data_IF_234603956071
#
_entry.id   IF_234603956071
#
_cell.length_a   1.000
_cell.length_b   1.000
_cell.length_c   1.000
_cell.angle_alpha   90.00
_cell.angle_beta   90.00
_cell.angle_gamma   90.00
#
_symmetry.space_group_name_H-M   'P 1'
#
loop_
_entity.id
_entity.type
_entity.pdbx_description
1 polymer ?
#
# COMPACT_ATOMS: atom_id res chain seq x y z
N UNK A 1 10.67 48.93 29.09
CA UNK A 1 11.80 48.16 28.07
C UNK A 1 10.34 47.39 27.60
N UNK A 2 10.73 47.86 26.03
CA UNK A 2 9.48 47.43 24.86
C UNK A 2 10.32 46.39 24.46
N UNK A 3 9.73 45.18 24.68
CA UNK A 3 9.82 43.96 23.79
C UNK A 3 9.38 43.79 22.37
N UNK A 4 10.60 44.42 21.41
CA UNK A 4 9.84 43.81 20.12
C UNK A 4 10.03 42.72 19.69
N UNK A 5 8.63 41.51 19.86
CA UNK A 5 8.42 40.95 19.05
C UNK A 5 9.17 40.78 17.53
N UNK A 6 10.21 40.49 16.42
CA UNK A 6 10.09 40.17 15.46
C UNK A 6 9.64 39.21 15.21
N UNK A 7 8.21 38.66 15.00
CA UNK A 7 7.83 37.71 13.92
C UNK A 7 8.34 37.78 12.68
N UNK A 8 9.27 37.28 12.06
CA UNK A 8 10.01 36.88 10.51
C UNK A 8 8.63 35.78 10.57
N UNK A 9 7.87 36.82 9.21
CA UNK A 9 7.22 35.60 8.64
C UNK A 9 7.60 34.56 7.99
N UNK A 10 7.39 33.29 8.08
CA UNK A 10 7.82 32.61 7.33
C UNK A 10 6.80 32.23 6.35
N UNK A 11 7.04 33.17 5.32
CA UNK A 11 6.34 33.16 3.65
C UNK A 11 7.55 32.83 3.12
N UNK A 12 8.07 31.33 2.58
CA UNK A 12 7.61 31.04 1.50
C UNK A 12 7.01 29.39 1.54
N UNK A 13 5.89 29.15 1.17
CA UNK A 13 5.27 28.39 0.66
C UNK A 13 6.51 27.15 0.19
N UNK A 14 7.71 26.55 0.47
CA UNK A 14 8.03 24.85 -0.88
C UNK A 14 6.14 24.50 -0.60
N UNK A 15 6.24 24.17 -2.05
CA UNK A 15 5.27 23.51 -2.59
C UNK A 15 5.48 21.99 -1.41
N UNK A 16 4.88 21.83 -0.48
CA UNK A 16 4.56 20.62 -0.05
C UNK A 16 4.27 19.77 -0.56
N UNK A 17 5.44 18.74 -1.35
CA UNK A 17 4.72 17.60 -2.58
C UNK A 17 4.09 16.52 -1.25
N UNK A 18 3.42 16.20 -1.43
CA UNK A 18 2.55 15.33 -0.32
C UNK A 18 3.56 14.06 -0.80
N UNK A 19 3.88 13.23 0.55
CA UNK A 19 4.57 11.75 0.44
C UNK A 19 4.26 11.28 0.74
N UNK A 20 3.94 9.39 0.03
CA UNK A 20 3.54 8.50 0.75
C UNK A 20 4.36 7.49 0.56
N UNK A 21 4.36 6.82 1.29
CA UNK A 21 4.67 5.28 1.47
C UNK A 21 4.14 4.02 1.09
N UNK A 22 4.46 3.43 0.28
CA UNK A 22 3.91 1.88 -0.13
C UNK A 22 4.27 1.16 1.20
N UNK A 23 2.88 0.33 1.89
CA UNK A 23 3.08 -0.02 2.58
C UNK A 23 2.52 -1.75 2.63
N UNK A 24 3.53 -2.31 3.18
CA UNK A 24 3.43 -4.02 3.14
C UNK A 24 2.71 -4.22 4.41
N UNK A 25 1.09 -5.17 4.19
CA UNK A 25 0.37 -5.49 5.42
C UNK A 25 0.65 -6.95 5.77
N UNK A 26 1.88 -7.45 5.30
CA UNK A 26 1.85 -9.33 5.08
C UNK A 26 2.81 -9.76 6.45
N UNK A 27 2.95 -9.35 7.30
CA UNK A 27 4.05 -10.15 8.42
C UNK A 27 3.12 -10.38 9.34
N UNK A 28 3.80 -11.11 10.02
CA UNK A 28 3.02 -12.22 11.02
C UNK A 28 4.36 -13.23 12.11
N UNK A 29 3.27 -12.95 13.48
CA UNK A 29 4.32 -13.61 14.39
C UNK A 29 3.27 -14.99 14.68
N UNK A 30 4.54 -16.02 15.66
CA UNK A 30 3.65 -17.40 15.96
C UNK A 30 2.34 -16.89 16.83
N UNK A 31 2.10 -16.10 17.92
CA UNK A 31 0.89 -16.00 18.44
C UNK A 31 -0.65 -15.30 17.12
N UNK A 32 -0.12 -14.38 16.07
CA UNK A 32 -1.01 -14.22 15.26
C UNK A 32 -1.19 -15.12 13.86
N UNK A 33 -0.56 -16.04 13.99
CA UNK A 33 -0.16 -17.28 12.93
C UNK A 33 -0.32 -18.55 13.41
N UNK A 34 -1.85 -18.82 14.05
CA UNK A 34 -1.89 -20.20 14.65
C UNK A 34 -0.53 -21.55 14.90
N UNK A 35 0.41 -20.27 15.65
CA UNK A 35 1.68 -21.36 16.31
C UNK A 35 2.72 -21.00 15.52
N UNK A 36 2.89 -20.62 13.88
CA UNK A 36 3.91 -20.35 13.66
C UNK A 36 4.35 -19.26 12.57
N UNK A 37 5.43 -18.81 12.67
CA UNK A 37 5.76 -17.44 12.02
C UNK A 37 5.22 -17.20 10.68
N UNK A 38 5.15 -16.00 9.97
CA UNK A 38 4.23 -15.76 9.00
C UNK A 38 5.34 -16.07 7.68
N UNK A 39 4.84 -16.64 6.49
CA UNK A 39 5.61 -16.71 5.45
C UNK A 39 6.02 -15.39 5.18
N UNK A 40 6.18 -14.50 5.28
CA UNK A 40 7.24 -13.13 5.28
C UNK A 40 8.22 -13.10 5.73
N UNK A 41 8.41 -13.72 7.08
CA UNK A 41 9.87 -13.51 7.60
C UNK A 41 10.50 -14.81 7.37
N UNK A 42 9.91 -16.02 7.14
CA UNK A 42 10.72 -16.94 7.08
C UNK A 42 10.86 -17.30 5.69
N UNK A 43 10.13 -16.80 4.33
CA UNK A 43 10.47 -17.25 3.17
C UNK A 43 10.80 -18.46 2.74
N UNK A 44 11.91 -19.28 2.33
CA UNK A 44 12.05 -20.61 1.50
C UNK A 44 12.63 -20.89 2.99
N UNK A 45 13.63 -20.51 3.99
CA UNK A 45 14.56 -21.14 4.47
C UNK A 45 15.02 -20.65 6.31
N UNK A 46 13.98 -19.91 6.56
CA UNK A 46 14.34 -18.64 7.73
C UNK A 46 13.50 -18.85 8.64
N UNK A 47 14.19 -18.95 10.02
CA UNK A 47 13.39 -19.17 11.53
C UNK A 47 13.51 -18.27 12.29
N UNK A 48 12.97 -17.33 12.70
CA UNK A 48 12.63 -16.58 13.69
C UNK A 48 13.04 -16.69 14.91
N UNK A 49 13.12 -17.86 15.22
CA UNK A 49 13.32 -18.38 16.86
C UNK A 49 14.82 -18.64 16.56
N UNK A 50 15.33 -18.79 15.47
CA UNK A 50 16.95 -18.90 15.77
C UNK A 50 17.81 -17.53 15.79
N UNK A 51 18.40 -17.41 16.38
CA UNK A 51 19.84 -15.91 16.60
C UNK A 51 20.62 -16.53 15.94
N UNK A 52 21.35 -15.40 14.83
CA UNK A 52 22.31 -15.39 14.62
C UNK A 52 23.19 -13.78 14.60
N UNK A 53 24.37 -14.33 15.00
CA UNK A 53 25.02 -12.76 15.44
C UNK A 53 24.18 -12.24 15.76
N UNK A 54 23.59 -12.19 16.92
CA UNK A 54 22.93 -11.57 17.72
C UNK A 54 21.64 -11.24 17.35
N UNK A 55 20.94 -11.39 16.00
CA UNK A 55 19.31 -11.08 15.15
C UNK A 55 18.70 -12.19 15.07
N UNK A 56 17.81 -11.85 14.61
CA UNK A 56 16.77 -12.91 14.31
C UNK A 56 16.93 -13.56 13.02
N UNK A 57 17.09 -14.92 12.33
CA UNK A 57 17.31 -15.34 11.05
C UNK A 57 15.83 -15.13 10.51
N UNK A 58 15.72 -14.23 9.89
CA UNK A 58 14.38 -13.70 9.35
C UNK A 58 14.77 -13.48 7.65
N UNK A 59 14.01 -13.54 6.72
CA UNK A 59 14.05 -13.67 5.37
C UNK A 59 14.28 -12.04 4.84
N UNK A 60 15.25 -10.79 5.26
CA UNK A 60 15.68 -10.01 4.88
C UNK A 60 17.45 -9.88 5.70
N UNK A 61 17.90 -9.02 4.15
CA UNK A 61 19.08 -8.66 5.17
C UNK A 61 19.38 -7.30 5.77
N UNK A 62 18.08 -6.51 6.30
CA UNK A 62 18.32 -5.60 7.22
C UNK A 62 17.29 -6.04 8.15
N UNK A 63 17.62 -5.98 9.31
CA UNK A 63 16.81 -6.27 10.75
C UNK A 63 15.44 -5.00 11.08
N UNK A 64 14.33 -5.07 11.54
CA UNK A 64 13.47 -4.01 11.80
C UNK A 64 14.14 -4.03 13.29
N UNK A 65 14.28 -2.63 13.82
CA UNK A 65 14.77 -2.27 15.48
C UNK A 65 14.05 -3.16 16.18
N UNK A 66 12.65 -3.31 15.85
CA UNK A 66 11.28 -3.64 16.95
C UNK A 66 11.94 -5.80 16.83
N UNK A 67 12.40 -6.28 15.90
CA UNK A 67 12.25 -7.94 15.79
C UNK A 67 11.62 -7.85 14.83
N UNK A 68 11.00 -8.84 14.37
CA UNK A 68 9.78 -9.72 13.87
C UNK A 68 8.84 -9.44 14.18
N UNK A 69 7.47 -8.98 13.63
CA UNK A 69 6.61 -8.36 14.14
C UNK A 69 5.02 -8.73 13.35
N UNK A 70 4.20 -8.43 14.05
CA UNK A 70 2.72 -8.45 13.32
C UNK A 70 2.28 -7.52 12.21
N UNK A 71 1.41 -7.48 11.66
CA UNK A 71 1.34 -5.82 10.76
C UNK A 71 0.38 -5.54 11.21
N UNK A 72 -0.77 -6.58 11.92
CA UNK A 72 -1.94 -5.52 12.91
C UNK A 72 -1.80 -5.75 14.50
N UNK A 73 -0.41 -6.02 14.50
CA UNK A 73 -0.53 -5.36 15.94
C UNK A 73 -0.11 -3.39 16.49
N UNK A 74 -1.11 -3.29 17.16
CA UNK A 74 -1.41 -1.97 17.38
C UNK A 74 -0.42 -1.16 17.56
N UNK A 75 0.15 -1.92 18.95
CA UNK A 75 1.70 -0.98 19.08
C UNK A 75 2.71 -0.67 17.69
N UNK A 76 2.55 -1.60 16.89
CA UNK A 76 3.68 -1.59 16.26
C UNK A 76 3.06 -0.64 14.79
N UNK A 77 2.01 -0.74 14.49
CA UNK A 77 1.17 0.18 13.81
C UNK A 77 1.19 1.20 14.55
N UNK A 78 0.98 1.75 15.69
CA UNK A 78 0.81 3.01 16.44
C UNK A 78 2.64 3.58 16.43
N UNK A 79 3.39 2.74 16.36
CA UNK A 79 5.29 3.23 16.52
C UNK A 79 5.47 3.31 15.00
N UNK A 80 4.91 2.85 13.79
CA UNK A 80 4.74 3.09 12.27
C UNK A 80 4.48 4.48 11.87
N UNK A 81 3.09 4.83 11.98
CA UNK A 81 2.42 5.64 12.33
C UNK A 81 2.65 6.92 12.48
N UNK A 82 3.15 6.58 13.88
CA UNK A 82 4.09 8.01 14.67
C UNK A 82 4.91 7.96 13.98
N UNK A 83 6.35 6.91 13.30
CA UNK A 83 6.92 7.55 13.03
C UNK A 83 7.19 8.60 11.09
N UNK A 84 6.17 8.03 10.97
CA UNK A 84 5.59 8.24 9.66
C UNK A 84 5.34 9.88 9.68
N UNK A 85 4.35 10.01 10.33
CA UNK A 85 3.68 11.71 11.10
C UNK A 85 5.16 12.17 11.44
N UNK A 86 5.83 12.16 12.29
CA UNK A 86 7.54 12.90 12.48
C UNK A 86 7.81 13.54 11.81
N UNK A 87 8.44 12.42 10.18
CA UNK A 87 8.82 12.07 9.69
C UNK A 87 8.27 13.37 8.32
N UNK A 88 7.14 13.94 8.54
CA UNK A 88 6.18 14.86 7.52
C UNK A 88 5.84 14.03 6.49
N UNK A 89 5.59 12.91 6.14
CA UNK A 89 4.92 11.69 5.41
C UNK A 89 3.21 12.35 5.92
N UNK A 90 2.69 12.23 4.81
CA UNK A 90 0.88 12.40 4.54
C UNK A 90 0.18 11.23 4.30
N UNK A 91 0.47 10.27 3.99
CA UNK A 91 0.08 8.73 4.05
C UNK A 91 0.72 7.52 3.46
N UNK A 92 -0.16 6.79 3.58
CA UNK A 92 0.61 5.23 3.02
C UNK A 92 -0.36 5.40 1.66
N UNK A 93 0.03 4.40 0.60
CA UNK A 93 0.03 3.58 -0.10
C UNK A 93 -0.17 2.02 -0.02
N UNK A 94 -1.22 1.64 0.76
CA UNK A 94 -1.68 0.23 1.07
C UNK A 94 -2.18 -1.19 -0.06
N UNK A 95 -0.42 -2.12 0.21
CA UNK A 95 -0.64 -3.22 -0.13
C UNK A 95 -2.06 -3.97 -0.16
N UNK A 96 -3.05 -4.07 -0.76
CA UNK A 96 -4.00 -4.82 -0.60
C UNK A 96 -4.52 -5.82 -1.50
N UNK A 97 -4.43 -7.01 -0.54
CA UNK A 97 -4.28 -8.23 -1.55
C UNK A 97 -5.66 -8.97 -2.04
N UNK A 98 -6.92 -7.67 -2.17
CA UNK A 98 -8.45 -8.63 -2.85
C UNK A 98 -9.15 -9.48 -1.78
N UNK A 99 -9.89 -9.76 -2.52
CA UNK A 99 -10.75 -10.64 -1.26
C UNK A 99 -11.20 -12.25 -1.18
N UNK A 100 -10.16 -12.67 -2.52
CA UNK A 100 -9.72 -13.96 -2.53
C UNK A 100 -9.59 -14.99 -1.34
N UNK A 101 -10.33 -15.88 -0.91
CA UNK A 101 -10.10 -16.72 0.15
C UNK A 101 -9.21 -17.72 -0.19
N UNK A 102 -7.82 -17.42 -0.53
CA UNK A 102 -6.50 -17.90 -0.95
C UNK A 102 -4.97 -17.68 0.16
N UNK A 103 -4.31 -18.66 0.35
CA UNK A 103 -3.36 -18.79 1.35
C UNK A 103 -3.34 -17.96 2.43
N UNK A 104 -2.77 -16.53 2.65
CA UNK A 104 -2.62 -15.32 3.64
C UNK A 104 -3.37 -14.31 2.88
N UNK A 105 -3.94 -14.58 2.18
CA UNK A 105 -5.02 -12.83 1.90
C UNK A 105 -5.93 -12.50 2.96
N UNK A 106 -6.74 -13.51 2.92
CA UNK A 106 -8.06 -13.47 4.18
C UNK A 106 -7.13 -12.40 5.55
N UNK A 107 -5.56 -12.94 5.73
CA UNK A 107 -4.83 -12.17 7.05
C UNK A 107 -4.50 -11.13 6.67
N UNK A 108 -3.88 -11.03 5.26
CA UNK A 108 -3.38 -8.99 5.01
C UNK A 108 -4.26 -8.80 4.62
N UNK A 109 -5.58 -9.17 4.36
CA UNK A 109 -6.77 -8.08 4.38
C UNK A 109 -7.22 -7.75 5.56
N UNK A 110 -7.20 -8.71 7.13
CA UNK A 110 -7.44 -8.15 7.92
C UNK A 110 -6.33 -7.19 8.72
N UNK A 111 -4.99 -7.22 8.30
CA UNK A 111 -4.18 -6.53 8.69
C UNK A 111 -4.22 -4.70 8.11
N UNK A 112 -4.66 -5.05 6.35
CA UNK A 112 -4.83 -3.79 6.14
C UNK A 112 -6.10 -3.17 6.97
N UNK A 113 -7.07 -3.82 7.61
CA UNK A 113 -8.11 -2.78 8.14
C UNK A 113 -7.76 -2.30 9.46
N UNK A 114 -6.66 -3.13 9.93
CA UNK A 114 -5.80 -2.50 11.37
C UNK A 114 -5.19 -1.88 10.94
N UNK A 115 -4.88 -1.50 10.20
CA UNK A 115 -3.93 -0.20 9.30
C UNK A 115 -4.01 1.02 9.20
N UNK A 116 -5.28 0.97 8.22
CA UNK A 116 -6.14 1.65 7.78
C UNK A 116 -6.83 2.74 9.21
N UNK A 117 -7.30 1.54 10.36
CA UNK A 117 -7.60 2.32 11.41
C UNK A 117 -6.78 2.85 12.27
N UNK A 118 -5.26 2.76 12.01
CA UNK A 118 -4.18 2.94 12.28
C UNK A 118 -3.77 4.52 11.95
N UNK A 119 -3.89 4.59 10.55
CA UNK A 119 -3.87 5.82 10.06
C UNK A 119 -4.96 7.21 10.43
N UNK A 120 -5.95 6.76 10.10
CA UNK A 120 -7.21 7.43 11.07
C UNK A 120 -7.03 8.25 12.16
N UNK A 121 -6.56 6.95 13.52
CA UNK A 121 -5.89 7.47 14.65
C UNK A 121 -4.61 7.85 14.72
N UNK A 122 -3.88 7.94 13.67
CA UNK A 122 -2.62 9.24 13.70
C UNK A 122 -2.75 10.54 12.98
N UNK A 123 -4.13 10.68 12.01
CA UNK A 123 -4.30 11.36 11.25
C UNK A 123 -3.42 11.97 9.93
N UNK A 124 -3.03 10.16 9.34
CA UNK A 124 -2.42 10.17 8.11
C UNK A 124 -3.58 9.80 7.12
N UNK A 125 -3.05 10.08 5.64
CA UNK A 125 -3.94 9.44 4.70
C UNK A 125 -3.86 8.03 4.32
N UNK A 126 -4.64 7.69 3.66
CA UNK A 126 -3.92 6.26 2.84
C UNK A 126 -5.21 6.14 1.40
N UNK A 127 -4.32 5.93 0.92
CA UNK A 127 -4.93 5.15 -0.81
C UNK A 127 -4.52 3.50 -0.97
N UNK A 128 -5.44 2.89 -1.95
CA UNK A 128 -4.92 1.74 -2.14
C UNK A 128 -3.83 1.00 -3.25
N UNK A 129 -2.99 0.43 -2.65
CA UNK A 129 -2.30 -0.27 -3.89
C UNK A 129 -3.37 -1.82 -4.42
N UNK A 130 -3.50 -1.83 -5.24
CA UNK A 130 -4.49 -3.24 -5.25
C UNK A 130 -3.44 -4.56 -6.31
N UNK A 131 -3.35 -5.36 -5.55
CA UNK A 131 -2.33 -6.50 -6.17
C UNK A 131 -3.18 -7.71 -6.92
N UNK A 132 -3.64 -6.73 -8.27
CA UNK A 132 -3.93 -8.17 -9.27
C UNK A 132 -3.73 -9.32 -9.91
N UNK A 133 -2.18 -9.15 -9.47
CA UNK A 133 -1.91 -10.60 -9.71
C UNK A 133 -2.68 -11.64 -8.56
N UNK A 134 -2.32 -11.79 -7.61
CA UNK A 134 -2.98 -11.79 -6.58
C UNK A 134 -4.55 -13.33 -7.31
N UNK A 135 -5.16 -12.25 -8.39
CA UNK A 135 -5.97 -12.99 -8.95
C UNK A 135 -5.27 -14.54 -9.92
N UNK A 136 -4.27 -14.14 -10.40
CA UNK A 136 -3.19 -15.31 -10.91
C UNK A 136 -2.93 -16.48 -10.31
N UNK A 137 -2.37 -15.63 -8.88
CA UNK A 137 -1.91 -16.87 -8.35
C UNK A 137 -2.67 -17.42 -7.37
N UNK A 138 -4.01 -17.50 -6.93
CA UNK A 138 -5.19 -18.03 -6.44
C UNK A 138 -5.66 -18.72 -7.46
N UNK A 139 -5.33 -18.72 -8.77
CA UNK A 139 -6.25 -19.31 -9.64
C UNK A 139 -7.27 -19.09 -9.62
N UNK A 140 -7.89 -17.87 -9.47
CA UNK A 140 -9.35 -17.88 -9.90
C UNK A 140 -9.57 -17.68 -11.63
N UNK A 141 -10.84 -18.35 -11.19
CA UNK A 141 -11.35 -18.83 -13.10
C UNK A 141 -11.56 -17.46 -13.30
N UNK A 142 -13.01 -17.25 -12.43
CA UNK A 142 -13.38 -15.66 -13.10
C UNK A 142 -12.71 -14.37 -12.43
N UNK A 143 -11.81 -13.94 -13.31
CA UNK A 143 -10.90 -12.78 -12.36
C UNK A 143 -12.22 -11.62 -12.48
N UNK A 144 -12.53 -11.17 -13.70
CA UNK A 144 -13.31 -10.15 -13.61
C UNK A 144 -14.42 -10.35 -12.55
N UNK A 145 -15.46 -11.53 -12.81
CA UNK A 145 -16.01 -11.06 -11.31
C UNK A 145 -15.57 -11.41 -10.29
N UNK A 146 -14.56 -12.08 -9.72
CA UNK A 146 -14.26 -11.48 -8.57
C UNK A 146 -13.07 -10.07 -8.61
N UNK A 147 -12.66 -9.38 -9.23
CA UNK A 147 -12.06 -7.96 -9.34
C UNK A 147 -13.26 -7.01 -9.44
N UNK A 148 -14.58 -7.43 -9.80
CA UNK A 148 -15.65 -6.28 -9.73
C UNK A 148 -16.23 -6.78 -8.38
N UNK A 149 -15.64 -7.66 -7.95
CA UNK A 149 -16.10 -7.76 -5.90
C UNK A 149 -15.33 -6.87 -4.97
N UNK A 150 -14.00 -7.41 -5.66
CA UNK A 150 -12.86 -6.18 -4.82
C UNK A 150 -13.27 -4.74 -5.01
N UNK A 151 -13.46 -4.72 -6.27
CA UNK A 151 -13.69 -3.53 -6.58
C UNK A 151 -14.93 -2.65 -5.95
N UNK A 152 -16.33 -3.37 -5.54
CA UNK A 152 -17.46 -2.85 -5.02
C UNK A 152 -16.43 -3.03 -3.12
N UNK A 153 -16.10 -3.53 -2.49
CA UNK A 153 -15.49 -4.31 -0.97
C UNK A 153 -14.71 -2.53 -1.19
N UNK A 154 -13.87 -2.46 -1.68
CA UNK A 154 -12.99 -1.05 -1.51
C UNK A 154 -13.96 0.47 -1.68
N UNK A 155 -15.05 0.31 -2.43
CA UNK A 155 -16.12 1.53 -2.42
C UNK A 155 -16.83 1.30 -1.32
N UNK A 156 -17.25 0.02 -0.90
CA UNK A 156 -18.68 0.14 0.25
C UNK A 156 -17.61 0.19 1.31
N UNK A 157 -16.34 -0.18 1.86
CA UNK A 157 -15.55 -0.14 3.18
C UNK A 157 -14.39 0.87 3.00
N UNK A 158 -13.56 1.87 2.04
CA UNK A 158 -12.43 1.91 1.90
C UNK A 158 -12.94 3.94 1.54
N UNK A 159 -13.30 3.61 -0.46
CA UNK A 159 -13.92 5.28 -0.83
C UNK A 159 -14.10 6.41 0.01
N UNK A 160 -15.19 6.15 0.90
CA UNK A 160 -15.85 6.70 1.69
C UNK A 160 -15.44 7.50 2.92
N UNK A 161 -13.96 7.15 3.33
CA UNK A 161 -13.54 7.15 4.38
C UNK A 161 -12.92 8.51 4.22
N UNK A 162 -12.83 9.32 5.03
CA UNK A 162 -12.28 10.91 5.51
C UNK A 162 -11.16 10.88 4.72
N UNK A 163 -9.94 9.83 5.55
CA UNK A 163 -8.64 9.97 5.31
C UNK A 163 -8.13 9.46 3.66
N UNK A 164 -9.65 9.02 3.50
CA UNK A 164 -8.69 8.06 2.19
C UNK A 164 -8.34 9.09 0.77
N UNK A 165 -7.30 8.93 0.04
CA UNK A 165 -6.50 9.74 -0.72
C UNK A 165 -7.81 10.01 -1.87
N UNK A 166 -8.35 11.39 -2.41
CA UNK A 166 -8.77 11.88 -3.76
C UNK A 166 -7.87 12.85 -4.46
N UNK A 167 -8.07 12.48 -5.86
CA UNK A 167 -7.76 13.16 -6.78
C UNK A 167 -8.94 13.90 -7.43
N UNK A 168 -9.17 15.35 -7.35
CA UNK A 168 -10.09 15.86 -8.59
C UNK A 168 -11.54 15.39 -7.93
N UNK A 169 -11.49 14.99 -6.55
CA UNK A 169 -12.99 14.58 -6.22
C UNK A 169 -13.10 12.94 -6.14
N UNK A 170 -12.80 12.55 -6.73
CA UNK A 170 -12.17 10.89 -7.25
C UNK A 170 -11.68 9.90 -6.21
N UNK A 171 -11.76 8.73 -5.70
CA UNK A 171 -10.36 7.89 -4.82
C UNK A 171 -9.88 7.85 -5.78
N UNK A 172 -8.47 7.61 -4.93
CA UNK A 172 -7.46 7.47 -6.07
C UNK A 172 -6.96 5.54 -5.59
N UNK A 173 -6.98 4.87 -6.87
CA UNK A 173 -6.60 3.13 -6.56
C UNK A 173 -5.34 3.34 -7.63
N UNK A 174 -4.46 2.55 -7.06
CA UNK A 174 -3.52 1.99 -7.83
C UNK A 174 -3.27 0.48 -8.09
N UNK A 175 -2.78 0.36 -8.69
CA UNK A 175 -3.05 -1.40 -9.52
C UNK A 175 -1.31 -1.45 -9.01
N UNK A 176 -0.91 -2.45 -8.52
CA UNK A 176 0.10 -2.97 -9.03
C UNK A 176 0.44 -4.04 -10.01
N UNK A 177 0.67 -3.54 -11.36
CA UNK A 177 0.14 -4.04 -12.51
C UNK A 177 -0.44 -2.87 -13.28
N UNK A 178 -0.88 -3.21 -14.37
CA UNK A 178 -1.74 -4.81 -14.00
C UNK A 178 -0.78 -6.41 -14.78
N UNK A 179 -1.40 -7.47 -14.43
CA UNK A 179 -0.80 -8.48 -14.16
C UNK A 179 -2.00 -9.64 -14.48
N UNK A 180 -3.08 -9.76 -13.92
CA UNK A 180 -4.04 -10.46 -14.48
C UNK A 180 -5.33 -10.04 -15.21
N UNK A 181 -5.66 -8.81 -15.00
CA UNK A 181 -6.78 -7.75 -15.55
C UNK A 181 -5.97 -7.11 -16.59
N UNK A 182 -6.49 -7.20 -17.69
CA UNK A 182 -6.27 -6.33 -18.93
C UNK A 182 -7.10 -5.90 -19.72
N UNK A 183 -6.91 -4.53 -20.07
CA UNK A 183 -7.81 -3.53 -21.03
C UNK A 183 -9.25 -3.40 -20.74
N UNK A 184 -10.32 -4.08 -21.09
CA UNK A 184 -11.21 -4.28 -21.05
C UNK A 184 -12.34 -4.80 -19.87
N UNK A 185 -11.41 -5.25 -19.28
CA UNK A 185 -11.57 -6.26 -18.04
C UNK A 185 -11.22 -4.80 -16.88
N UNK A 186 -10.45 -3.70 -16.86
CA UNK A 186 -10.88 -2.99 -15.83
C UNK A 186 -11.41 -2.24 -15.93
N UNK A 187 -12.00 -1.97 -17.45
CA UNK A 187 -13.38 -0.91 -17.21
C UNK A 187 -14.54 -2.04 -17.11
N UNK A 188 -14.79 -2.78 -17.11
CA UNK A 188 -16.26 -3.79 -16.86
C UNK A 188 -15.99 -3.59 -14.98
N UNK A 189 -14.74 -3.97 -14.32
CA UNK A 189 -14.68 -4.11 -13.14
C UNK A 189 -14.80 -2.88 -12.21
N UNK A 190 -14.61 -1.43 -12.86
CA UNK A 190 -14.90 -0.38 -12.56
C UNK A 190 -16.66 0.20 -12.81
N UNK A 191 -17.58 -0.65 -13.78
CA UNK A 191 -18.70 -0.03 -13.70
C UNK A 191 -19.61 -0.15 -12.62
N UNK A 192 -19.85 -1.13 -11.60
CA UNK A 192 -20.40 -0.75 -10.60
C UNK A 192 -20.10 0.04 -9.59
N UNK A 193 -18.95 1.00 -9.96
CA UNK A 193 -18.46 2.16 -8.63
C UNK A 193 -19.08 3.67 -9.13
N UNK A 194 -19.48 4.17 -8.34
CA UNK A 194 -19.79 5.52 -8.41
C UNK A 194 -19.53 6.52 -6.86
N UNK A 195 -18.32 7.63 -7.29
CA UNK A 195 -17.79 7.80 -8.43
C UNK A 195 -16.77 7.08 -8.52
N UNK A 196 -16.31 6.63 -10.12
CA UNK A 196 -15.18 5.87 -10.17
C UNK A 196 -13.86 6.12 -9.81
N UNK A 197 -13.12 4.93 -9.67
CA UNK A 197 -11.62 6.24 -9.12
C UNK A 197 -10.77 6.56 -10.10
N UNK A 198 -9.61 7.74 -9.81
CA UNK A 198 -9.11 7.98 -10.52
C UNK A 198 -7.98 6.75 -10.56
N UNK A 199 -7.32 6.32 -11.54
CA UNK A 199 -6.93 4.79 -11.34
C UNK A 199 -5.43 5.41 -11.84
N UNK A 200 -4.63 4.54 -11.20
CA UNK A 200 -3.03 4.64 -11.60
C UNK A 200 -2.46 3.29 -11.92
N UNK A 201 -1.72 3.07 -12.94
CA UNK A 201 -0.87 2.02 -13.37
C UNK A 201 0.53 2.04 -12.96
N UNK A 202 1.21 0.73 -12.84
CA UNK A 202 2.84 0.87 -13.21
C UNK A 202 2.91 1.48 -14.19
N UNK A 203 4.09 1.80 -14.28
CA UNK A 203 5.04 2.45 -15.17
C UNK A 203 5.03 1.63 -16.79
N UNK A 204 4.93 2.22 -17.78
CA UNK A 204 4.87 1.20 -19.26
C UNK A 204 3.39 0.11 -19.40
N UNK A 205 3.02 0.79 -18.90
CA UNK A 205 1.64 -0.01 -18.17
C UNK A 205 0.47 0.56 -18.25
N UNK A 206 0.37 1.64 -18.85
CA UNK A 206 -0.86 2.57 -18.80
C UNK A 206 -2.07 1.88 -20.10
N UNK A 207 -1.19 1.16 -21.31
CA UNK A 207 -2.32 0.69 -22.49
C UNK A 207 -2.93 -0.57 -22.09
N UNK A 208 -2.46 -1.31 -20.55
CA UNK A 208 -2.74 -2.17 -20.17
C UNK A 208 -4.44 -2.23 -19.65
N UNK A 209 -4.13 -0.90 -19.07
CA UNK A 209 -5.22 -0.31 -17.71
C UNK A 209 -6.83 -0.47 -18.29
N UNK A 210 -6.85 -0.59 -19.68
CA UNK A 210 -8.50 0.26 -19.94
C UNK A 210 -8.45 1.51 -20.37
N UNK A 211 -9.67 2.05 -20.59
CA UNK A 211 -10.05 3.45 -20.85
C UNK A 211 -10.16 4.50 -19.69
N UNK A 212 -10.04 3.77 -18.21
CA UNK A 212 -10.25 4.41 -17.45
C UNK A 212 -8.62 4.72 -17.12
N UNK A 213 -7.90 4.42 -17.29
CA UNK A 213 -6.50 4.72 -16.50
C UNK A 213 -6.17 6.23 -16.73
N UNK A 214 -6.01 7.42 -15.37
CA UNK A 214 -5.86 8.63 -15.28
C UNK A 214 -4.31 8.72 -15.37
N UNK A 215 -3.39 7.90 -15.25
CA UNK A 215 -2.03 7.60 -15.30
C UNK A 215 -1.36 6.50 -14.60
N UNK A 216 -0.01 6.96 -14.23
CA UNK A 216 1.28 5.77 -13.81
C UNK A 216 1.69 6.45 -12.78
N UNK A 217 2.44 5.22 -12.05
CA UNK A 217 3.56 5.70 -11.18
C UNK A 217 4.68 4.82 -10.85
N UNK A 218 5.88 5.27 -10.45
CA UNK A 218 7.33 4.26 -11.21
C UNK A 218 6.99 3.47 -9.83
N UNK A 219 7.45 2.40 -10.05
CA UNK A 219 7.84 1.33 -9.17
C UNK A 219 9.30 0.88 -9.53
N UNK A 220 10.43 0.36 -8.40
CA UNK A 220 11.99 -0.12 -8.39
C UNK A 220 11.53 -1.46 -9.24
N UNK A 221 12.30 -1.21 -10.93
CA UNK A 221 11.81 -2.26 -11.68
C UNK A 221 13.42 -2.60 -11.97
N UNK A 222 14.00 -4.04 -12.10
CA UNK A 222 15.36 -4.50 -12.36
C UNK A 222 16.33 -3.86 -13.48
N UNK A 223 15.54 -2.93 -14.30
CA UNK A 223 15.70 -1.39 -14.88
C UNK A 223 15.42 -0.37 -14.88
N UNK A 224 15.27 -0.20 -13.67
CA UNK A 224 14.85 0.96 -12.76
C UNK A 224 15.81 2.51 -13.01
N UNK A 225 17.42 1.98 -13.22
CA UNK A 225 18.26 3.02 -13.12
C UNK A 225 18.50 3.30 -15.30
N UNK A 226 17.65 2.35 -15.59
CA UNK A 226 17.53 3.11 -17.44
C UNK A 226 16.47 4.21 -17.38
N UNK A 227 15.31 3.56 -16.43
CA UNK A 227 14.26 5.05 -16.50
C UNK A 227 14.90 6.18 -16.20
N UNK A 228 15.43 6.09 -15.05
CA UNK A 228 15.77 7.61 -14.21
C UNK A 228 16.60 8.08 -15.19
N UNK A 229 16.67 7.49 -16.04
CA UNK A 229 18.12 8.62 -17.04
C UNK A 229 17.14 9.34 -18.31
N UNK A 230 15.82 8.71 -17.98
CA UNK A 230 15.21 9.36 -18.85
C UNK A 230 14.38 10.83 -18.06
N UNK A 231 14.26 10.87 -16.87
CA UNK A 231 13.29 11.65 -15.93
C UNK A 231 14.22 13.37 -15.97
N UNK A 232 15.67 13.06 -15.66
CA UNK A 232 16.36 14.39 -15.94
C UNK A 232 16.86 15.09 -17.46
N UNK A 233 15.88 14.78 -17.74
CA UNK A 233 15.99 15.58 -19.41
C UNK A 233 14.82 16.45 -19.99
N UNK A 234 13.71 16.78 -18.70
CA UNK A 234 12.78 17.60 -19.21
C UNK A 234 13.19 18.95 -18.37
#
# INVERSE_FOLDING_TARGET
MKIFLLLIPLWASAQSHDIYVHMMPWFETKETNGGTWGIHWTMANRNPDNIIDGKQDIASFYHPEIGAYASADPNVIDWQMGYMKTAGIKGIFLDWPGTTQAMDYPKNRENCEAIIAGTERAGLQFAVVYEDNNLNLAGVPDKIAQGTADMQYLQDNYFSKSNYVKVNGAPLLLDFGPQALFDANWDAIFTPLNPKPTFLTLWNQHQQGGSMVAGEYAWVYSNFLDGLNNWLVH
#
